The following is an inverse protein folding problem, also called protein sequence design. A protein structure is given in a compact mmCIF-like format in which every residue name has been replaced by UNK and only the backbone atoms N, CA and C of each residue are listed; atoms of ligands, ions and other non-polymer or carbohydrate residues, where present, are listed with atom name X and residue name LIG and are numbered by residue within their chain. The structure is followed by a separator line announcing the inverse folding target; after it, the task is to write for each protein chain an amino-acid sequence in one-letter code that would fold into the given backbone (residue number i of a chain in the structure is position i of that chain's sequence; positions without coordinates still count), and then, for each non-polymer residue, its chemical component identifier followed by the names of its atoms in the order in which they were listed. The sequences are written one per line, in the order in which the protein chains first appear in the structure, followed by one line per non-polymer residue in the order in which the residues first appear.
data_IF_661214244498
#
_entry.id   IF_661214244498
#
_cell.length_a   1.000
_cell.length_b   1.000
_cell.length_c   1.000
_cell.angle_alpha   90.00
_cell.angle_beta   90.00
_cell.angle_gamma   90.00
#
_symmetry.space_group_name_H-M   'P 1'
#
loop_
_entity.id
_entity.type
_entity.pdbx_description
1 polymer ?
#
# COMPACT_ATOMS: atom_id res chain seq x y z
N UNK A 1 -25.99 51.24 45.65
CA UNK A 1 -27.45 50.50 45.67
C UNK A 1 -27.09 48.96 45.52
N UNK A 2 -27.42 48.07 46.39
CA UNK A 2 -27.12 46.98 46.39
C UNK A 2 -28.27 46.47 45.40
N UNK A 3 -27.59 45.45 44.31
CA UNK A 3 -28.87 44.81 43.20
C UNK A 3 -29.81 44.00 43.53
N UNK A 4 -30.67 43.79 43.34
CA UNK A 4 -31.85 43.22 43.87
C UNK A 4 -31.54 41.78 43.70
N UNK A 5 -31.89 40.61 44.75
CA UNK A 5 -32.27 39.24 45.06
C UNK A 5 -32.54 38.71 43.61
N UNK A 6 -33.40 38.85 42.35
CA UNK A 6 -33.98 38.79 41.42
C UNK A 6 -32.68 39.27 40.25
N UNK A 7 -32.30 40.35 40.31
CA UNK A 7 -31.38 40.87 39.53
C UNK A 7 -29.76 39.81 39.09
N UNK A 8 -29.57 40.10 40.96
CA UNK A 8 -28.25 38.94 41.15
C UNK A 8 -28.42 37.54 40.38
N UNK A 9 -30.01 36.30 40.72
CA UNK A 9 -30.01 35.42 40.41
C UNK A 9 -30.43 35.76 38.69
N UNK A 10 -30.85 36.36 38.10
CA UNK A 10 -30.67 36.75 36.82
C UNK A 10 -29.72 36.52 35.95
N UNK A 11 -28.48 37.19 36.63
CA UNK A 11 -27.52 37.30 36.08
C UNK A 11 -26.47 35.97 36.35
N UNK A 12 -26.65 35.20 37.38
CA UNK A 12 -26.14 33.96 37.81
C UNK A 12 -26.55 33.10 36.74
N UNK A 13 -28.01 32.89 36.42
CA UNK A 13 -28.27 31.89 35.42
C UNK A 13 -28.05 32.34 33.99
N UNK A 14 -28.22 33.61 33.87
CA UNK A 14 -27.45 34.26 32.18
C UNK A 14 -26.11 33.34 31.97
N UNK A 15 -25.11 34.18 32.64
CA UNK A 15 -23.58 34.24 32.81
C UNK A 15 -22.99 32.53 33.47
N UNK A 16 -23.56 31.61 34.09
CA UNK A 16 -23.44 30.02 34.07
C UNK A 16 -24.15 29.23 33.58
N UNK A 17 -25.44 29.43 34.25
CA UNK A 17 -26.27 28.01 33.47
C UNK A 17 -26.52 28.22 32.30
N UNK A 18 -26.54 29.08 31.39
CA UNK A 18 -26.88 29.09 29.81
C UNK A 18 -25.77 28.59 28.82
N UNK A 19 -24.84 29.16 29.72
CA UNK A 19 -23.45 28.56 28.63
C UNK A 19 -23.53 27.16 28.80
N UNK A 20 -23.28 26.55 30.22
CA UNK A 20 -23.18 25.41 30.57
C UNK A 20 -24.24 24.22 29.68
N UNK A 21 -25.56 25.03 29.96
CA UNK A 21 -26.70 23.89 29.74
C UNK A 21 -26.61 24.20 27.82
N UNK A 22 -26.02 25.32 27.11
CA UNK A 22 -25.47 25.17 25.58
C UNK A 22 -24.43 24.55 25.51
N UNK A 23 -23.31 24.46 26.55
CA UNK A 23 -22.21 23.31 26.17
C UNK A 23 -22.69 22.02 26.19
N UNK A 24 -23.07 21.63 26.87
CA UNK A 24 -23.67 20.30 27.26
C UNK A 24 -24.97 19.81 26.27
N UNK A 25 -25.53 20.73 25.38
CA UNK A 25 -26.99 20.64 24.04
C UNK A 25 -25.54 20.34 23.01
N UNK A 26 -24.86 21.32 22.70
CA UNK A 26 -23.75 21.10 21.28
C UNK A 26 -23.10 19.56 21.95
N UNK A 27 -22.47 19.88 23.27
CA UNK A 27 -21.75 18.35 23.34
C UNK A 27 -22.22 17.13 23.05
N UNK A 28 -23.64 17.31 23.79
CA UNK A 28 -24.93 15.56 23.45
C UNK A 28 -25.21 15.81 22.52
N UNK A 29 -25.36 17.16 21.43
CA UNK A 29 -25.68 16.80 19.98
C UNK A 29 -24.58 16.36 18.91
N UNK A 30 -23.78 16.45 19.36
CA UNK A 30 -22.04 15.98 18.79
C UNK A 30 -22.01 14.84 18.75
N UNK A 31 -22.53 14.05 19.95
CA UNK A 31 -22.29 12.52 20.30
C UNK A 31 -23.13 12.07 19.64
N UNK A 32 -24.66 12.62 19.47
CA UNK A 32 -25.40 11.94 18.67
C UNK A 32 -25.49 12.01 16.97
N UNK A 33 -24.42 11.62 16.23
CA UNK A 33 -24.49 11.56 15.18
C UNK A 33 -24.71 9.79 15.25
N UNK A 34 -26.51 9.89 14.83
CA UNK A 34 -26.65 8.61 13.82
C UNK A 34 -26.19 7.70 13.26
N UNK A 35 -25.32 7.28 13.22
CA UNK A 35 -24.91 6.50 12.06
C UNK A 35 -25.68 5.85 11.25
N UNK A 36 -25.51 6.83 9.78
CA UNK A 36 -26.47 6.03 8.52
C UNK A 36 -25.84 5.09 7.96
N UNK A 37 -24.86 4.38 8.28
CA UNK A 37 -24.09 3.12 8.21
C UNK A 37 -25.07 2.16 8.50
N UNK A 38 -25.81 1.55 7.55
CA UNK A 38 -26.25 -0.12 7.50
C UNK A 38 -25.14 -0.96 8.47
N UNK A 39 -25.86 -2.11 8.54
CA UNK A 39 -25.08 -3.47 8.90
C UNK A 39 -24.10 -3.49 7.87
N UNK A 40 -23.15 -4.02 9.13
CA UNK A 40 -21.94 -4.76 8.48
C UNK A 40 -21.65 -5.68 7.71
N UNK A 41 -21.22 -5.58 6.62
CA UNK A 41 -21.46 -6.31 5.24
C UNK A 41 -21.40 -7.94 6.29
N UNK A 42 -21.51 -9.03 5.38
CA UNK A 42 -21.11 -10.08 5.72
C UNK A 42 -19.92 -10.55 5.97
N UNK A 43 -18.65 -10.66 6.38
CA UNK A 43 -17.45 -11.55 6.45
C UNK A 43 -17.31 -12.07 5.02
N UNK A 44 -16.02 -11.50 4.11
CA UNK A 44 -15.78 -12.25 3.30
C UNK A 44 -14.09 -13.23 3.60
N UNK A 45 -13.83 -13.67 2.02
CA UNK A 45 -12.67 -14.74 2.69
C UNK A 45 -11.62 -14.14 1.20
N UNK A 46 -10.18 -13.95 1.69
CA UNK A 46 -9.41 -14.02 0.81
C UNK A 46 -8.98 -14.77 -0.64
N UNK A 47 -9.11 -14.95 -1.00
CA UNK A 47 -8.73 -15.88 -2.02
C UNK A 47 -7.21 -15.91 -2.72
N UNK A 48 -6.68 -14.35 -2.59
CA UNK A 48 -4.98 -14.63 -3.09
C UNK A 48 -4.67 -13.22 -2.43
N UNK A 49 -3.50 -13.49 -2.01
CA UNK A 49 -2.24 -12.13 -1.89
C UNK A 49 -1.23 -12.65 -2.76
N UNK A 50 -0.73 -11.09 -3.08
CA UNK A 50 0.48 -10.40 -4.38
C UNK A 50 1.32 -9.54 -3.28
N UNK A 51 2.36 -10.27 -3.57
CA UNK A 51 3.87 -8.67 -2.69
C UNK A 51 4.17 -8.47 -4.75
N UNK A 52 4.14 -7.43 -4.83
CA UNK A 52 5.36 -6.66 -5.60
C UNK A 52 6.18 -6.41 -5.53
N UNK A 53 7.82 -7.41 -5.18
CA UNK A 53 8.79 -6.47 -4.81
C UNK A 53 9.67 -5.39 -5.69
N UNK A 54 9.45 -5.23 -6.66
CA UNK A 54 9.83 -4.36 -7.60
C UNK A 54 9.08 -3.25 -8.02
N UNK A 55 8.78 -2.01 -8.16
CA UNK A 55 8.05 -1.03 -8.70
C UNK A 55 7.62 -1.17 -9.96
N UNK A 56 6.49 -1.07 -10.29
CA UNK A 56 6.39 -1.82 -11.86
C UNK A 56 6.43 -3.09 -12.47
N UNK A 57 7.12 -4.00 -11.36
CA UNK A 57 7.81 -5.27 -12.26
C UNK A 57 6.56 -6.19 -12.37
N UNK A 58 6.97 -6.98 -12.52
CA UNK A 58 5.49 -8.72 -12.33
C UNK A 58 5.73 -8.99 -10.49
N UNK A 59 4.12 -9.05 -10.35
CA UNK A 59 3.65 -9.69 -8.98
C UNK A 59 3.86 -11.19 -8.68
N UNK A 60 4.24 -11.68 -6.99
CA UNK A 60 4.32 -12.95 -6.81
C UNK A 60 2.74 -13.17 -6.43
N UNK A 61 2.28 -14.32 -6.35
CA UNK A 61 1.22 -15.05 -5.61
C UNK A 61 1.94 -15.48 -4.70
N UNK A 62 1.30 -15.25 -2.96
CA UNK A 62 1.97 -15.89 -2.01
C UNK A 62 1.02 -16.33 -1.07
N UNK A 63 1.19 -17.46 -0.40
CA UNK A 63 0.13 -18.12 0.83
C UNK A 63 -0.09 -17.30 2.02
N UNK A 64 0.85 -16.25 2.37
CA UNK A 64 0.83 -15.82 3.28
C UNK A 64 1.61 -14.55 3.36
N UNK A 65 1.89 -14.15 3.99
CA UNK A 65 2.34 -12.42 3.75
C UNK A 65 2.37 -11.82 5.29
N UNK A 66 3.88 -11.10 5.55
CA UNK A 66 3.62 -10.36 6.89
C UNK A 66 3.37 -8.95 6.47
N UNK A 67 1.93 -8.32 7.54
CA UNK A 67 1.74 -6.91 7.61
C UNK A 67 2.73 -6.24 8.17
N UNK A 68 2.91 -5.18 7.56
CA UNK A 68 3.93 -3.99 7.94
C UNK A 68 2.95 -2.77 8.22
N UNK A 69 3.75 -1.90 9.17
CA UNK A 69 3.15 -0.35 9.04
C UNK A 69 3.06 0.22 7.36
N UNK A 70 4.39 0.33 6.65
CA UNK A 70 4.44 0.44 5.57
C UNK A 70 3.71 -0.33 4.26
N UNK A 71 3.00 -1.69 4.55
CA UNK A 71 2.35 -2.46 3.41
C UNK A 71 2.77 -3.62 3.97
N UNK A 72 2.52 -4.88 2.80
CA UNK A 72 3.18 -6.41 2.77
C UNK A 72 4.53 -6.35 2.66
N UNK A 73 5.36 -7.08 3.75
CA UNK A 73 6.54 -7.42 3.56
C UNK A 73 6.84 -7.97 2.67
N UNK A 74 8.06 -7.67 1.44
CA UNK A 74 9.03 -7.28 0.66
C UNK A 74 7.75 -6.67 -0.64
N UNK A 75 6.53 -5.79 -0.42
CA UNK A 75 5.92 -4.79 -1.29
C UNK A 75 6.43 -4.04 -1.80
N UNK A 76 6.93 -3.66 -2.60
CA UNK A 76 7.70 -2.10 -3.29
C UNK A 76 8.65 -1.77 -2.50
N UNK A 77 9.53 -2.39 -2.46
CA UNK A 77 11.02 -2.12 -1.45
C UNK A 77 11.89 -1.54 -2.31
N UNK A 78 11.67 -2.25 -3.61
CA UNK A 78 12.62 -2.03 -4.73
C UNK A 78 11.92 -1.16 -5.81
N UNK A 79 12.73 -0.02 -6.63
CA UNK A 79 12.73 0.16 -7.72
C UNK A 79 13.37 1.00 -8.51
N UNK A 80 13.21 0.54 -9.86
CA UNK A 80 14.19 0.70 -10.76
C UNK A 80 14.41 2.47 -11.25
N UNK A 81 15.74 2.95 -11.19
CA UNK A 81 15.39 4.36 -11.51
C UNK A 81 16.62 4.65 -12.66
N UNK A 82 16.64 5.78 -13.43
CA UNK A 82 18.09 6.12 -14.07
C UNK A 82 19.14 6.84 -13.52
N UNK A 83 19.93 6.17 -14.55
CA UNK A 83 21.38 6.33 -13.17
C UNK A 83 21.86 7.63 -13.15
N UNK A 84 21.47 8.38 -14.22
CA UNK A 84 21.60 9.75 -14.56
C UNK A 84 21.32 10.53 -13.37
N UNK A 85 20.03 10.68 -12.92
CA UNK A 85 19.52 11.63 -12.06
C UNK A 85 18.47 10.83 -10.68
N UNK A 86 18.74 9.71 -10.36
CA UNK A 86 17.61 8.74 -9.80
C UNK A 86 16.09 8.66 -10.18
N UNK A 87 15.75 9.43 -11.57
CA UNK A 87 14.28 9.89 -11.40
C UNK A 87 13.41 7.93 -11.87
N UNK A 88 12.99 7.76 -10.96
CA UNK A 88 11.95 6.61 -10.93
C UNK A 88 11.48 6.20 -12.14
N UNK A 89 11.15 5.23 -12.85
CA UNK A 89 10.47 4.16 -13.78
C UNK A 89 9.44 3.55 -13.70
N UNK A 90 8.41 3.56 -14.23
CA UNK A 90 7.33 2.78 -14.56
C UNK A 90 6.83 2.17 -15.86
N UNK A 91 6.01 1.52 -15.32
CA UNK A 91 5.24 0.82 -17.00
C UNK A 91 4.32 1.90 -17.60
N UNK A 92 4.01 3.15 -17.21
CA UNK A 92 3.74 3.80 -18.07
C UNK A 92 4.78 4.55 -18.98
N UNK A 93 6.00 4.82 -18.43
CA UNK A 93 7.56 4.75 -19.74
C UNK A 93 7.98 3.61 -20.31
N UNK A 94 7.98 2.94 -20.04
CA UNK A 94 7.98 1.48 -20.41
C UNK A 94 7.14 0.09 -19.96
N UNK A 95 6.44 0.13 -20.87
CA UNK A 95 5.55 -1.16 -20.44
C UNK A 95 6.33 -2.82 -20.78
N UNK A 96 7.33 -2.90 -20.83
CA UNK A 96 8.38 -3.98 -21.02
C UNK A 96 8.65 -4.41 -19.87
N UNK A 97 8.98 -3.61 -18.74
CA UNK A 97 9.13 -3.73 -17.13
C UNK A 97 8.06 -4.72 -16.38
N UNK A 98 6.79 -4.92 -17.01
CA UNK A 98 6.38 -6.38 -16.87
C UNK A 98 6.50 -7.51 -17.11
N UNK A 99 7.67 -7.65 -18.32
CA UNK A 99 8.72 -9.22 -18.23
C UNK A 99 9.64 -8.90 -17.02
N UNK A 100 10.11 -8.36 -16.49
CA UNK A 100 10.47 -8.33 -15.33
C UNK A 100 10.09 -8.85 -14.27
N UNK A 101 10.52 -10.37 -14.01
CA UNK A 101 9.77 -11.11 -13.00
C UNK A 101 10.78 -11.40 -11.97
N UNK A 102 10.73 -10.86 -10.53
CA UNK A 102 11.21 -11.16 -8.71
C UNK A 102 10.55 -12.31 -8.87
N UNK A 103 11.29 -13.16 -8.37
CA UNK A 103 10.92 -14.64 -7.63
C UNK A 103 11.57 -14.43 -6.31
N UNK A 104 10.85 -14.66 -5.15
CA UNK A 104 11.30 -14.64 -3.39
C UNK A 104 11.58 -16.63 -3.38
N UNK A 105 12.21 -16.77 -2.28
CA UNK A 105 12.93 -18.03 -2.11
C UNK A 105 12.70 -17.49 -0.42
N UNK A 106 12.28 -18.70 0.26
CA UNK A 106 11.95 -18.13 1.95
C UNK A 106 12.81 -19.31 2.37
N UNK A 107 13.53 -20.31 1.78
CA UNK A 107 14.28 -21.18 2.86
C UNK A 107 16.07 -20.18 2.95
N UNK A 108 16.02 -19.77 1.50
CA UNK A 108 17.75 -19.15 2.02
C UNK A 108 17.66 -17.70 1.40
N UNK A 109 16.40 -16.80 2.09
CA UNK A 109 15.95 -15.42 1.88
C UNK A 109 16.41 -14.39 0.73
N UNK A 110 16.16 -15.34 -0.24
CA UNK A 110 16.65 -14.34 -1.71
C UNK A 110 15.61 -14.50 -2.47
N UNK A 111 15.98 -12.92 -3.01
CA UNK A 111 15.18 -12.44 -4.11
C UNK A 111 16.02 -12.60 -5.08
N UNK A 112 15.44 -13.04 -6.60
CA UNK A 112 15.89 -13.47 -8.09
C UNK A 112 15.04 -12.20 -8.44
N UNK A 113 15.61 -11.91 -9.48
CA UNK A 113 14.95 -11.18 -10.89
C UNK A 113 15.88 -11.26 -12.13
N UNK A 114 14.69 -11.94 -12.48
CA UNK A 114 14.67 -12.24 -14.58
C UNK A 114 14.32 -11.15 -15.30
N UNK A 115 14.41 -11.35 -16.33
CA UNK A 115 14.21 -10.35 -17.50
C UNK A 115 14.56 -11.14 -18.41
N UNK A 116 13.84 -10.88 -19.57
CA UNK A 116 14.09 -11.73 -21.13
C UNK A 116 15.58 -11.16 -21.54
N UNK A 117 16.37 -11.53 -22.77
CA UNK A 117 17.44 -10.84 -22.80
C UNK A 117 16.96 -9.69 -24.41
N UNK A 118 17.45 -8.81 -24.45
CA UNK A 118 17.20 -7.76 -25.56
C UNK A 118 16.76 -8.44 -26.72
N UNK A 119 18.27 -9.53 -27.14
CA UNK A 119 18.27 -10.26 -28.60
C UNK A 119 18.07 -11.91 -28.53
N UNK A 120 17.48 -12.36 -27.35
CA UNK A 120 17.29 -13.72 -27.64
C UNK A 120 15.66 -13.69 -26.30
N UNK A 121 15.31 -14.98 -27.04
CA UNK A 121 14.12 -15.78 -26.37
C UNK A 121 14.42 -16.94 -25.54
N UNK A 122 15.24 -17.49 -25.13
CA UNK A 122 15.64 -17.98 -24.48
C UNK A 122 16.37 -17.89 -23.37
N UNK A 123 17.58 -16.82 -23.50
CA UNK A 123 18.25 -16.07 -22.86
C UNK A 123 17.81 -15.37 -21.40
N UNK A 124 18.04 -15.04 -20.32
CA UNK A 124 17.21 -13.96 -19.33
C UNK A 124 18.51 -13.68 -18.69
N UNK A 125 18.51 -11.96 -18.48
CA UNK A 125 19.27 -11.22 -17.76
C UNK A 125 18.61 -11.89 -15.93
N UNK A 126 19.46 -12.26 -15.23
CA UNK A 126 19.47 -12.73 -13.89
C UNK A 126 20.42 -11.79 -12.88
N UNK A 127 19.93 -11.81 -11.90
CA UNK A 127 20.60 -11.27 -10.82
C UNK A 127 19.85 -11.83 -9.88
N UNK A 128 20.54 -11.91 -7.99
CA UNK A 128 19.86 -12.26 -6.85
C UNK A 128 20.39 -11.36 -5.61
N UNK A 129 19.83 -11.36 -5.08
CA UNK A 129 20.12 -10.72 -3.90
C UNK A 129 19.21 -10.62 -2.62
N UNK A 130 20.04 -10.74 -1.42
CA UNK A 130 18.90 -10.63 -0.05
C UNK A 130 17.71 -10.38 -0.38
N UNK A 131 16.66 -10.95 0.34
CA UNK A 131 15.02 -10.27 0.30
C UNK A 131 15.00 -9.14 1.48
N UNK A 132 16.13 -9.66 2.85
CA UNK A 132 16.04 -8.97 3.97
C UNK A 132 16.97 -8.83 4.29
N UNK A 133 18.01 -8.00 3.40
CA UNK A 133 19.60 -8.11 3.23
C UNK A 133 20.10 -6.86 4.58
N UNK A 134 20.77 -7.63 5.40
CA UNK A 134 20.89 -6.94 6.62
C UNK A 134 21.82 -5.61 6.60
N UNK A 135 22.59 -4.55 7.80
CA UNK A 135 22.69 -3.25 7.66
C UNK A 135 24.33 -3.50 7.41
N UNK A 136 25.27 -4.59 7.69
CA UNK A 136 26.49 -4.52 6.63
C UNK A 136 26.46 -5.19 5.44
N UNK A 137 25.38 -5.99 5.05
CA UNK A 137 25.53 -6.35 3.49
C UNK A 137 25.19 -5.08 2.78
N UNK A 138 24.36 -4.65 3.35
CA UNK A 138 24.21 -2.90 2.38
C UNK A 138 25.17 -2.09 2.34
N UNK A 139 25.81 -1.45 3.29
CA UNK A 139 26.73 -0.74 3.33
C UNK A 139 27.81 -1.79 2.42
N UNK A 140 27.91 -2.90 2.48
CA UNK A 140 28.99 -3.27 1.70
C UNK A 140 28.33 -3.36 -0.07
N UNK A 141 27.68 -3.28 -0.36
CA UNK A 141 26.53 -3.81 -1.87
C UNK A 141 26.24 -2.54 -1.90
N UNK A 142 25.85 -1.37 -1.48
CA UNK A 142 24.98 -0.13 -2.22
C UNK A 142 26.00 1.38 -1.40
N UNK A 143 25.47 2.62 -1.99
CA UNK A 143 25.91 3.37 -1.73
C UNK A 143 24.37 4.31 -1.13
N UNK A 144 24.24 5.16 -0.39
CA UNK A 144 23.11 6.00 0.03
C UNK A 144 23.16 7.02 -1.29
N UNK A 145 21.88 7.40 -1.43
CA UNK A 145 21.12 8.32 -2.54
C UNK A 145 19.76 8.66 -2.36
N UNK A 146 19.52 9.91 -2.49
CA UNK A 146 18.08 10.61 -2.87
C UNK A 146 17.61 9.93 -4.36
N UNK A 147 16.52 9.15 -4.32
CA UNK A 147 16.03 8.95 -4.83
C UNK A 147 14.33 10.16 -5.65
N UNK A 148 14.48 10.23 -6.92
CA UNK A 148 12.75 11.09 -7.08
C UNK A 148 11.57 9.87 -7.49
N UNK A 149 10.76 10.18 -6.16
CA UNK A 149 9.56 9.65 -6.60
C UNK A 149 8.03 10.23 -6.54
N UNK A 150 7.66 10.63 -7.84
CA UNK A 150 6.50 11.84 -7.94
C UNK A 150 6.89 12.95 -7.62
N UNK A 151 6.08 13.57 -7.19
CA UNK A 151 6.50 15.23 -5.99
C UNK A 151 7.39 14.89 -4.96
N UNK A 152 7.78 13.64 -4.75
CA UNK A 152 8.59 13.90 -3.33
C UNK A 152 10.03 12.86 -3.56
N UNK A 153 10.90 13.07 -3.03
CA UNK A 153 12.58 12.56 -2.41
C UNK A 153 12.57 11.89 -1.30
N UNK A 154 12.96 10.41 -1.23
CA UNK A 154 13.46 9.83 -0.39
C UNK A 154 14.80 9.01 -0.64
N UNK A 155 15.33 8.99 0.42
CA UNK A 155 16.45 7.91 1.14
C UNK A 155 16.67 6.53 0.80
N UNK A 156 17.52 6.26 -0.45
CA UNK A 156 17.53 5.09 -0.84
C UNK A 156 19.41 4.54 -0.39
N UNK A 157 19.21 3.06 -0.64
CA UNK A 157 20.21 2.27 -0.85
C UNK A 157 20.28 1.72 -2.09
N UNK A 158 21.82 2.51 -3.23
CA UNK A 158 21.33 2.47 -4.45
C UNK A 158 22.24 0.96 -4.58
N UNK A 159 21.99 -0.21 -5.36
CA UNK A 159 22.89 -1.16 -5.68
C UNK A 159 24.21 -0.59 -7.24
N UNK A 160 24.98 -1.24 -6.82
CA UNK A 160 26.08 -0.95 -7.48
C UNK A 160 26.06 -0.97 -9.28
N UNK A 161 26.34 -0.55 -10.10
CA UNK A 161 26.22 -0.61 -11.55
C UNK A 161 26.81 -2.38 -12.37
N UNK A 162 27.69 -3.06 -11.32
CA UNK A 162 27.71 -4.15 -11.56
C UNK A 162 26.93 -5.22 -11.53
N UNK A 163 25.41 -4.67 -10.50
CA UNK A 163 24.45 -5.72 -10.44
C UNK A 163 23.50 -5.34 -11.44
N UNK A 164 23.95 -3.95 -12.24
CA UNK A 164 22.20 -3.69 -12.61
C UNK A 164 22.73 -3.26 -14.30
N UNK A 165 24.17 -3.33 -14.45
CA UNK A 165 24.23 -3.16 -16.00
C UNK A 165 23.86 -3.94 -16.92
N UNK A 166 24.05 -5.39 -16.73
CA UNK A 166 23.28 -6.22 -17.74
C UNK A 166 21.63 -5.97 -18.02
N UNK A 167 21.07 -4.96 -17.20
CA UNK A 167 19.80 -4.45 -17.10
C UNK A 167 19.63 -3.32 -18.42
N UNK A 168 21.08 -2.59 -18.59
CA UNK A 168 20.79 -1.02 -19.33
C UNK A 168 20.53 -1.55 -20.46
N UNK A 169 21.07 -2.50 -21.25
CA UNK A 169 20.30 -3.04 -22.46
C UNK A 169 18.78 -3.59 -22.84
N UNK A 170 18.24 -4.07 -21.67
CA UNK A 170 16.86 -4.19 -21.31
C UNK A 170 15.84 -2.33 -21.34
N UNK A 171 16.23 -1.63 -20.56
CA UNK A 171 16.03 -0.52 -20.71
C UNK A 171 16.43 0.68 -21.86
N UNK A 172 17.09 0.18 -22.57
CA UNK A 172 17.71 1.01 -23.09
C UNK A 172 18.34 2.52 -22.93
N UNK A 173 18.63 2.41 -21.84
CA UNK A 173 19.43 3.69 -20.61
C UNK A 173 19.97 2.62 -19.81
N UNK A 174 20.91 3.64 -19.08
CA UNK A 174 21.41 3.01 -17.74
C UNK A 174 20.78 3.44 -16.53
N UNK A 175 20.70 2.24 -16.08
CA UNK A 175 19.44 2.34 -14.99
C UNK A 175 20.17 1.66 -13.44
N UNK A 176 19.42 2.21 -12.44
CA UNK A 176 20.40 1.50 -10.95
C UNK A 176 18.56 0.82 -10.32
N UNK A 177 19.00 0.18 -9.73
CA UNK A 177 18.18 -0.56 -8.70
C UNK A 177 18.23 0.07 -7.61
N UNK A 178 17.08 0.78 -6.49
CA UNK A 178 17.44 1.22 -5.19
C UNK A 178 16.27 0.63 -4.42
N UNK A 179 16.70 0.19 -3.02
CA UNK A 179 15.98 -0.01 -2.28
C UNK A 179 15.71 0.85 -1.20
N UNK A 180 14.51 0.96 -0.37
CA UNK A 180 14.29 1.40 0.86
C UNK A 180 13.61 0.22 1.74
N UNK A 181 14.62 0.26 3.36
CA UNK A 181 14.14 -0.45 3.92
C UNK A 181 12.81 -0.29 4.57
N UNK A 182 12.07 -1.16 5.00
CA UNK A 182 11.25 -0.51 5.90
C UNK A 182 10.86 -0.49 7.13
N UNK A 183 11.99 -1.00 7.81
CA UNK A 183 12.32 -1.12 9.34
C UNK A 183 14.06 0.04 9.56
N UNK A 184 13.63 0.43 9.14
CA UNK A 184 15.30 1.09 9.64
C UNK A 184 14.93 2.70 10.30
N UNK A 185 15.78 2.94 11.17
CA UNK A 185 16.20 4.41 11.58
C UNK A 185 16.96 5.16 10.72
N UNK A 186 17.97 4.78 10.22
CA UNK A 186 18.74 5.83 9.18
C UNK A 186 18.02 5.79 7.73
N UNK A 187 16.69 5.51 8.19
CA UNK A 187 16.06 5.99 6.17
C UNK A 187 15.10 6.77 6.73
N UNK A 188 14.77 8.37 6.62
CA UNK A 188 13.29 8.92 7.00
C UNK A 188 12.03 7.97 6.33
N UNK A 189 11.33 8.12 7.09
CA UNK A 189 9.86 7.48 6.30
C UNK A 189 9.78 8.18 5.40
N UNK A 190 8.89 7.43 3.91
CA UNK A 190 7.99 8.35 3.02
C UNK A 190 6.51 8.30 3.50
N UNK A 191 6.33 9.34 3.94
CA UNK A 191 4.93 9.75 4.71
C UNK A 191 4.00 9.67 3.20
N UNK A 192 2.76 9.25 3.84
CA UNK A 192 1.71 9.41 2.84
C UNK A 192 1.42 11.10 2.47
N UNK A 193 0.67 10.61 0.96
CA UNK A 193 0.06 12.10 0.68
C UNK A 193 -1.26 11.89 0.62
N UNK A 194 -2.05 12.76 -0.09
CA UNK A 194 -3.53 12.81 -0.96
C UNK A 194 -4.34 12.59 0.25
N UNK A 195 -5.30 11.13 0.20
CA UNK A 195 -6.40 10.41 1.14
C UNK A 195 -5.40 10.03 1.65
N UNK A 196 -3.63 9.68 2.22
CA UNK A 196 -3.45 9.13 3.22
C UNK A 196 -2.54 10.27 4.37
N UNK A 197 -2.91 11.71 3.66
CA UNK A 197 -1.97 12.42 4.40
C UNK A 197 -2.43 12.65 5.70
N UNK A 198 -1.79 12.66 7.22
CA UNK A 198 -1.88 12.91 8.28
C UNK A 198 -3.66 13.41 8.62
N UNK A 199 -3.50 14.23 8.02
CA UNK A 199 -5.10 15.29 8.83
C UNK A 199 -6.15 14.14 7.55
N UNK A 200 -6.23 13.73 6.80
CA UNK A 200 -7.37 12.72 6.23
C UNK A 200 -7.36 11.53 6.94
N UNK A 201 -6.10 11.11 7.52
CA UNK A 201 -6.16 9.63 7.72
C UNK A 201 -6.41 9.43 9.62
N UNK A 202 -6.54 10.69 10.04
CA UNK A 202 -6.18 10.30 11.45
C UNK A 202 -5.04 10.18 12.32
N UNK A 203 -3.94 10.22 11.69
CA UNK A 203 -2.38 9.33 12.12
C UNK A 203 -1.44 9.36 10.64
N UNK A 204 -0.18 9.05 11.91
CA UNK A 204 0.92 9.60 10.50
C UNK A 204 1.02 8.10 9.85
N UNK A 205 1.49 7.59 8.97
CA UNK A 205 1.79 6.52 7.92
C UNK A 205 2.58 6.72 6.88
N UNK A 206 2.94 5.33 6.13
CA UNK A 206 4.69 5.52 5.70
C UNK A 206 4.09 4.59 4.73
N UNK A 207 5.37 4.48 4.02
CA UNK A 207 5.53 3.77 2.65
C UNK A 207 6.78 3.53 1.73
N UNK A 208 6.79 2.31 1.11
CA UNK A 208 8.24 2.50 0.25
C UNK A 208 8.18 3.29 -0.67
N UNK A 209 7.75 2.14 -1.58
CA UNK A 209 7.42 2.39 -3.31
C UNK A 209 6.24 2.44 -3.73
N UNK A 210 4.97 1.31 -3.20
CA UNK A 210 3.76 2.01 -3.55
C UNK A 210 3.25 3.40 -4.14
N UNK A 211 2.82 3.52 -4.94
CA UNK A 211 2.04 4.85 -5.41
C UNK A 211 1.06 5.75 -4.36
N UNK A 212 0.80 5.14 -3.67
CA UNK A 212 -0.13 6.27 -2.64
C UNK A 212 -0.09 5.42 -1.24
N UNK A 213 -0.87 4.20 -1.44
CA UNK A 213 -1.01 3.50 0.24
C UNK A 213 -0.39 2.22 0.16
N UNK A 214 0.21 2.17 1.22
CA UNK A 214 0.61 0.57 1.91
C UNK A 214 -0.06 -0.84 1.01
N UNK A 215 -1.33 -0.49 0.84
CA UNK A 215 -1.81 -2.03 0.78
C UNK A 215 -2.83 -1.58 -0.54
N UNK A 216 -3.41 -1.85 -1.29
CA UNK A 216 -4.85 -2.18 -2.42
C UNK A 216 -5.28 -3.46 -2.31
N UNK A 217 -6.88 -3.32 -1.48
CA UNK A 217 -7.57 -4.35 -1.98
C UNK A 217 -8.13 -4.81 -2.93
N UNK A 218 -8.15 -5.48 -3.88
CA UNK A 218 -9.46 -5.79 -4.84
C UNK A 218 -10.49 -6.90 -4.51
N UNK A 219 -11.73 -6.85 -5.08
CA UNK A 219 -12.75 -7.50 -5.27
C UNK A 219 -13.43 -8.63 -6.73
N UNK A 220 -13.06 -9.47 -6.25
CA UNK A 220 -13.67 -10.27 -7.39
C UNK A 220 -14.81 -10.33 -8.15
N UNK A 221 -15.25 -9.71 -7.10
CA UNK A 221 -16.96 -9.38 -7.57
C UNK A 221 -17.17 -8.29 -8.37
N UNK A 222 -16.20 -7.12 -7.74
CA UNK A 222 -16.23 -5.89 -9.01
C UNK A 222 -15.55 -6.25 -10.21
N UNK A 223 -14.67 -7.02 -9.81
CA UNK A 223 -13.16 -7.71 -11.25
C UNK A 223 -14.13 -8.18 -12.05
N UNK A 224 -14.94 -9.18 -11.76
CA UNK A 224 -16.34 -10.15 -12.81
C UNK A 224 -17.31 -8.84 -13.31
N UNK A 225 -17.83 -8.34 -12.61
CA UNK A 225 -18.59 -7.30 -12.61
C UNK A 225 -18.01 -6.15 -14.29
N UNK A 226 -16.77 -5.54 -14.03
CA UNK A 226 -16.32 -4.99 -15.08
C UNK A 226 -15.66 -6.24 -16.22
N UNK A 227 -15.26 -7.19 -15.79
CA UNK A 227 -15.62 -7.82 -17.18
C UNK A 227 -16.78 -8.28 -17.93
N UNK A 228 -17.79 -8.56 -16.98
CA UNK A 228 -18.55 -8.56 -18.22
C UNK A 228 -18.77 -7.46 -19.00
N UNK A 229 -18.77 -5.90 -18.14
CA UNK A 229 -18.98 -5.03 -19.06
C UNK A 229 -18.27 -4.73 -19.93
N UNK A 230 -16.93 -5.22 -20.02
CA UNK A 230 -15.87 -5.31 -21.09
C UNK A 230 -16.19 -6.27 -22.31
N UNK A 231 -16.44 -7.49 -21.71
CA UNK A 231 -17.20 -8.75 -22.97
C UNK A 231 -18.38 -7.96 -23.52
N UNK A 232 -19.17 -7.14 -22.90
CA UNK A 232 -20.44 -6.38 -24.09
C UNK A 232 -19.68 -5.65 -24.82
N UNK A 233 -18.93 -4.64 -24.18
CA UNK A 233 -18.36 -3.44 -25.08
C UNK A 233 -17.43 -4.21 -26.40
N UNK A 234 -16.79 -5.26 -26.17
CA UNK A 234 -15.70 -5.31 -26.88
C UNK A 234 -16.25 -6.95 -28.24
N UNK A 235 -17.44 -7.18 -28.03
CA UNK A 235 -18.14 -7.97 -28.50
C UNK A 235 -18.32 -9.47 -28.37
N UNK A 236 -16.96 -9.44 -27.23
CA UNK A 236 -16.66 -10.90 -26.87
C UNK A 236 -15.47 -11.51 -27.48
N UNK A 237 -14.32 -10.19 -28.21
CA UNK A 237 -13.42 -10.49 -28.78
C UNK A 237 -12.11 -9.55 -28.08
N UNK A 238 -12.67 -9.57 -26.53
CA UNK A 238 -11.39 -8.88 -26.18
C UNK A 238 -11.18 -10.56 -24.60
N UNK A 239 -10.58 -10.92 -24.29
CA UNK A 239 -10.51 -12.19 -23.07
C UNK A 239 -10.51 -11.35 -21.54
N UNK A 240 -10.78 -11.84 -20.65
CA UNK A 240 -11.28 -11.46 -19.54
C UNK A 240 -9.92 -10.58 -18.72
N UNK A 241 -9.93 -9.45 -18.70
CA UNK A 241 -9.01 -8.60 -17.62
C UNK A 241 -8.53 -9.61 -16.71
N UNK A 242 -6.90 -9.84 -16.34
CA UNK A 242 -6.82 -10.62 -15.19
C UNK A 242 -6.87 -9.38 -13.92
N UNK A 243 -7.01 -9.98 -13.37
CA UNK A 243 -6.81 -9.11 -11.96
C UNK A 243 -5.73 -8.49 -11.43
N UNK A 244 -4.31 -9.61 -11.84
CA UNK A 244 -2.92 -8.64 -11.95
C UNK A 244 -2.42 -7.29 -12.72
N UNK A 245 -3.31 -7.24 -13.66
CA UNK A 245 -3.72 -6.15 -14.25
C UNK A 245 -3.62 -4.87 -13.41
N UNK A 246 -4.99 -5.36 -12.17
CA UNK A 246 -5.18 -4.09 -11.04
C UNK A 246 -3.91 -4.05 -9.97
N UNK A 247 -3.11 -4.93 -9.64
CA UNK A 247 -1.94 -5.21 -8.69
C UNK A 247 -2.91 -5.05 -7.39
N UNK A 248 -3.25 -5.86 -6.78
CA UNK A 248 -4.26 -5.81 -5.25
C UNK A 248 -3.01 -6.59 -5.03
N UNK A 249 -3.32 -6.01 -3.52
CA UNK A 249 -2.03 -6.93 -2.63
C UNK A 249 -3.07 -8.18 -2.17
N UNK A 250 -4.22 -8.18 -1.70
CA UNK A 250 -5.29 -8.60 -0.97
C UNK A 250 -6.49 -8.69 -2.16
N UNK A 251 -6.72 -9.94 -2.65
CA UNK A 251 -8.00 -10.01 -3.03
C UNK A 251 -8.58 -10.82 -2.83
N UNK A 252 -9.99 -10.33 -2.06
CA UNK A 252 -10.60 -10.60 -1.90
C UNK A 252 -12.04 -11.53 -2.66
N UNK A 253 -12.67 -12.35 -1.93
CA UNK A 253 -14.03 -12.92 -2.80
C UNK A 253 -15.13 -11.98 -3.23
N UNK A 254 -15.17 -11.21 -2.29
CA UNK A 254 -16.68 -9.91 -2.45
C UNK A 254 -17.75 -10.74 -2.28
N UNK A 255 -19.08 -9.91 -2.44
CA UNK A 255 -20.29 -10.44 -2.19
C UNK A 255 -20.96 -10.59 -3.98
N UNK A 256 -21.05 -11.70 -4.54
CA UNK A 256 -22.00 -11.95 -5.82
C UNK A 256 -23.03 -10.35 -6.31
N UNK A 257 -23.54 -10.20 -5.50
CA UNK A 257 -24.66 -9.31 -5.26
C UNK A 257 -24.15 -7.59 -5.22
N UNK A 258 -23.29 -7.70 -4.73
CA UNK A 258 -22.68 -5.77 -4.56
C UNK A 258 -21.48 -5.83 -4.72
N UNK A 259 -21.18 -5.96 -6.30
CA UNK A 259 -19.92 -5.54 -7.00
C UNK A 259 -19.74 -3.84 -6.04
N UNK A 260 -18.21 -3.88 -6.24
CA UNK A 260 -17.94 -2.25 -5.64
C UNK A 260 -17.89 -1.75 -4.41
N UNK A 261 -18.40 -2.70 -3.82
CA UNK A 261 -18.96 -2.43 -2.16
C UNK A 261 -17.39 -2.45 -1.17
N UNK A 262 -16.38 -2.72 -1.76
CA UNK A 262 -15.39 -2.04 -1.28
C UNK A 262 -14.47 -0.81 -0.95
N UNK A 263 -15.36 0.00 -1.71
CA UNK A 263 -15.42 1.29 -1.93
C UNK A 263 -15.53 2.07 -0.77
N UNK A 264 -16.83 1.31 0.18
CA UNK A 264 -18.02 1.73 1.17
C UNK A 264 -16.88 1.50 2.98
N UNK A 265 -16.05 0.55 2.30
CA UNK A 265 -15.32 -0.58 3.58
C UNK A 265 -14.25 0.92 4.22
N UNK A 266 -14.68 1.58 5.56
CA UNK A 266 -14.05 2.29 6.27
C UNK A 266 -12.87 1.84 7.17
N UNK A 267 -13.35 0.33 7.48
CA UNK A 267 -11.95 -0.42 8.44
C UNK A 267 -11.63 -1.92 7.81
N UNK A 268 -11.33 -3.00 7.93
CA UNK A 268 -11.15 -3.93 7.52
C UNK A 268 -10.24 -4.68 8.54
N UNK A 269 -10.88 -5.90 9.06
CA UNK A 269 -10.07 -6.98 10.07
C UNK A 269 -10.34 -8.18 9.09
N UNK A 270 -8.98 -8.68 9.48
CA UNK A 270 -8.12 -9.95 8.75
C UNK A 270 -8.49 -10.86 9.75
N UNK A 271 -9.11 -12.07 9.19
CA UNK A 271 -8.79 -13.28 10.70
C UNK A 271 -8.20 -14.34 9.83
N UNK A 272 -7.41 -14.93 10.68
CA UNK A 272 -6.94 -16.31 9.86
C UNK A 272 -7.68 -17.39 10.22
N UNK A 273 -8.25 -18.19 9.70
CA UNK A 273 -9.19 -19.74 9.80
C UNK A 273 -8.74 -20.58 11.10
N UNK A 274 -9.34 -20.69 12.02
CA UNK A 274 -9.18 -21.71 13.60
C UNK A 274 -8.29 -20.89 14.64
N UNK A 275 -7.97 -19.67 14.34
CA UNK A 275 -7.20 -18.98 15.40
C UNK A 275 -8.52 -18.39 16.38
N UNK A 276 -9.17 -19.18 17.35
CA UNK A 276 -9.85 -18.26 18.55
C UNK A 276 -9.39 -17.09 18.33
N UNK A 277 -9.73 -16.06 18.45
CA UNK A 277 -9.73 -14.52 19.10
C UNK A 277 -8.65 -14.05 18.66
N UNK A 278 -7.72 -14.10 17.57
CA UNK A 278 -6.49 -13.79 16.95
C UNK A 278 -6.43 -12.62 16.03
N UNK A 279 -6.88 -11.24 16.48
CA UNK A 279 -7.36 -10.49 15.29
C UNK A 279 -5.57 -10.39 14.73
N UNK A 280 -5.85 -10.72 13.40
CA UNK A 280 -4.10 -10.86 12.57
C UNK A 280 -3.88 -9.61 11.85
N UNK A 281 -4.82 -8.30 11.81
CA UNK A 281 -4.40 -7.18 11.44
C UNK A 281 -5.53 -6.39 11.53
N UNK A 282 -5.39 -5.28 12.44
CA UNK A 282 -6.17 -4.23 12.22
C UNK A 282 -5.23 -2.88 11.72
N UNK A 283 -6.01 -2.53 10.78
CA UNK A 283 -5.06 -1.72 9.86
C UNK A 283 -5.64 -0.27 10.33
N UNK A 284 -6.08 0.34 11.53
CA UNK A 284 -5.97 1.58 12.37
C UNK A 284 -4.67 1.49 13.47
N UNK A 285 -3.51 0.49 12.82
CA UNK A 285 -2.18 0.90 13.57
C UNK A 285 -1.57 -0.32 14.49
N UNK A 286 -2.07 -1.44 14.71
CA UNK A 286 -1.60 -2.78 15.60
C UNK A 286 -0.22 -3.25 15.08
N UNK A 287 0.33 -3.49 15.90
CA UNK A 287 1.74 -4.30 15.60
C UNK A 287 2.16 -5.55 14.31
N UNK A 288 2.39 -5.36 13.42
CA UNK A 288 3.11 -6.49 12.44
C UNK A 288 2.67 -7.82 12.75
N UNK A 289 1.73 -8.62 12.25
CA UNK A 289 1.23 -9.87 12.58
C UNK A 289 1.26 -11.00 11.20
N UNK A 290 1.38 -12.08 10.73
CA UNK A 290 1.31 -12.63 9.61
C UNK A 290 -0.24 -12.92 9.24
N UNK A 291 -0.40 -12.07 7.80
CA UNK A 291 -1.55 -12.20 7.25
C UNK A 291 -2.07 -13.59 6.52
#
# INVERSE_FOLDING_TARGET
MAQSQATQLAIILSTFFLPILTYLYFTKAQTKRTSNAGPLPPPTEITALYIHPIKSCHGIKVQSAKLLPTGLDLDRQWMWVTASNYQFLTIRQNARMTLIRPSYNARDDTLTVTAPAPNSIDEKLTFTIPAHPSASWLAEHTTPHTAKIWSSQTDTAVYSPALTAPFNAFFGQEVRLVYKPPFRETYAPRGLASNGAPEVLGRTASTCFPDLMPLLVGNEASINELNARVKAAENGNLAPLDVTRFRPNILVRGQADAPWDEDRWKTLRIKTAGAEGKTVADLDGGRGDQV
#
